data_IF_415685737988
#
_entry.id   IF_415685737988
#
_cell.length_a   1.000
_cell.length_b   1.000
_cell.length_c   1.000
_cell.angle_alpha   90.00
_cell.angle_beta   90.00
_cell.angle_gamma   90.00
#
_symmetry.space_group_name_H-M   'P 1'
#
loop_
_entity.id
_entity.type
_entity.pdbx_description
1 polymer ?
#
# COMPACT_ATOMS: atom_id res chain seq x y z
N UNK A 1 5.72 -26.08 -6.82
CA UNK A 1 5.28 -24.70 -7.06
C UNK A 1 5.57 -24.04 -6.52
N UNK A 2 5.66 -22.95 -7.46
CA UNK A 2 5.85 -21.59 -6.30
C UNK A 2 4.52 -21.29 -5.86
N UNK A 3 4.33 -20.43 -4.28
CA UNK A 3 3.15 -20.18 -3.72
C UNK A 3 1.66 -19.20 -4.44
N UNK A 4 0.97 -19.53 -4.49
CA UNK A 4 -0.31 -19.08 -5.13
C UNK A 4 -0.40 -17.06 -5.15
N UNK A 5 -0.41 -16.86 -5.80
CA UNK A 5 -0.30 -15.56 -5.08
C UNK A 5 -1.66 -15.41 -4.68
N UNK A 6 -2.31 -14.97 -3.95
CA UNK A 6 -3.63 -14.53 -2.75
C UNK A 6 -4.15 -13.23 -3.75
N UNK A 7 -5.42 -13.84 -4.32
CA UNK A 7 -6.04 -13.19 -4.13
C UNK A 7 -6.92 -12.32 -3.07
N UNK A 8 -7.28 -11.23 -3.02
CA UNK A 8 -7.97 -10.63 -2.57
C UNK A 8 -9.27 -9.80 -3.07
N UNK A 9 -10.57 -10.24 -2.08
CA UNK A 9 -11.90 -9.82 -2.60
C UNK A 9 -11.33 -8.02 -3.40
N UNK A 10 -12.19 -7.43 -4.37
CA UNK A 10 -12.32 -6.52 -4.60
C UNK A 10 -12.52 -5.46 -4.27
N UNK A 11 -13.54 -5.40 -3.33
CA UNK A 11 -14.01 -4.97 -2.09
C UNK A 11 -13.35 -4.38 -0.67
N UNK A 12 -12.03 -5.09 -0.59
CA UNK A 12 -11.39 -5.66 0.68
C UNK A 12 -10.21 -4.79 0.85
N UNK A 13 -10.01 -4.13 2.10
CA UNK A 13 -8.85 -3.07 2.31
C UNK A 13 -7.83 -3.74 2.30
N UNK A 14 -7.45 -4.82 2.14
CA UNK A 14 -6.06 -5.60 1.59
C UNK A 14 -6.31 -5.48 -0.20
N UNK A 15 -6.81 -5.55 -0.91
CA UNK A 15 -6.80 -5.09 -2.17
C UNK A 15 -7.07 -3.85 -2.52
N UNK A 16 -7.40 -2.77 -1.74
CA UNK A 16 -7.02 -1.27 -1.90
C UNK A 16 -5.45 -1.22 -1.48
N UNK A 17 -5.05 -1.56 0.16
CA UNK A 17 -4.13 -1.33 0.39
C UNK A 17 -2.72 -1.58 -0.79
N UNK A 18 -2.76 -3.26 -0.72
CA UNK A 18 -1.89 -3.44 -1.99
C UNK A 18 -1.71 -2.89 -3.23
N UNK A 19 -2.63 -2.55 -4.04
CA UNK A 19 -2.59 -1.66 -5.10
C UNK A 19 -2.39 -0.46 -4.99
N UNK A 20 -2.62 0.23 -3.55
CA UNK A 20 -2.01 1.91 -3.66
C UNK A 20 -0.58 2.12 -3.33
N UNK A 21 0.14 0.88 -3.43
CA UNK A 21 1.76 0.63 -3.38
C UNK A 21 2.60 0.09 -4.61
N UNK A 22 1.39 -0.26 -5.31
CA UNK A 22 2.09 -1.21 -6.84
C UNK A 22 3.11 -0.20 -7.32
N UNK A 23 2.59 0.99 -7.93
CA UNK A 23 3.70 1.99 -8.57
C UNK A 23 4.80 2.73 -7.42
N UNK A 24 4.68 1.96 -6.30
CA UNK A 24 6.34 2.56 -5.62
C UNK A 24 7.19 1.78 -5.97
N UNK A 25 8.21 2.72 -6.43
CA UNK A 25 9.50 1.56 -6.83
C UNK A 25 10.48 1.12 -5.90
N UNK A 26 10.57 0.02 -5.71
CA UNK A 26 10.98 -0.51 -4.55
C UNK A 26 12.15 -1.57 -4.92
N UNK A 27 13.47 -1.91 -4.52
CA UNK A 27 14.17 -2.92 -4.26
C UNK A 27 14.02 -4.19 -5.06
N UNK A 28 12.90 -4.43 -3.90
CA UNK A 28 12.25 -6.28 -4.27
C UNK A 28 10.77 -6.53 -3.93
N UNK A 29 10.50 -7.24 -4.48
CA UNK A 29 9.08 -7.55 -4.08
C UNK A 29 8.70 -7.57 -2.68
N UNK A 30 9.47 -7.98 -2.09
CA UNK A 30 9.02 -8.11 -0.21
C UNK A 30 8.98 -6.52 0.10
N UNK A 31 9.44 -5.79 -0.34
CA UNK A 31 9.42 -4.62 -0.08
C UNK A 31 7.52 -3.73 -0.03
N UNK A 32 7.49 -3.79 -1.19
CA UNK A 32 6.02 -3.89 -1.59
C UNK A 32 5.37 -4.73 -0.58
N UNK A 33 5.34 -5.62 -0.61
CA UNK A 33 4.41 -6.57 0.49
C UNK A 33 4.36 -5.88 1.56
N UNK A 34 5.76 -5.43 1.92
CA UNK A 34 5.77 -4.52 3.61
C UNK A 34 4.93 -3.68 3.40
N UNK A 35 5.71 -2.52 2.63
CA UNK A 35 4.38 -1.74 2.61
C UNK A 35 2.84 -1.67 2.23
N UNK A 36 2.47 -2.91 1.87
CA UNK A 36 0.87 -2.93 1.13
C UNK A 36 0.45 -3.29 2.68
N UNK A 37 1.24 -3.80 3.55
CA UNK A 37 0.99 -4.49 4.77
C UNK A 37 0.65 -3.95 5.53
N UNK A 38 1.49 -2.93 5.80
CA UNK A 38 1.93 -1.27 6.78
C UNK A 38 0.10 -0.68 6.32
N UNK A 39 0.29 -0.34 5.27
CA UNK A 39 -0.99 0.48 4.67
C UNK A 39 -2.61 -0.11 4.79
N UNK A 40 -2.29 -1.45 4.59
CA UNK A 40 -3.27 -2.07 5.20
C UNK A 40 -3.52 -2.09 7.04
N UNK A 41 -2.51 -2.00 7.68
CA UNK A 41 -3.08 -1.28 9.12
C UNK A 41 -2.87 0.10 9.38
N UNK A 42 -2.71 0.74 8.47
CA UNK A 42 -3.45 2.09 8.59
C UNK A 42 -4.54 2.33 7.90
N UNK A 43 -5.37 1.51 7.09
CA UNK A 43 -6.70 1.59 6.81
C UNK A 43 -7.49 1.25 7.56
N UNK A 44 -7.05 -0.22 8.27
CA UNK A 44 -7.70 -0.60 10.14
C UNK A 44 -7.38 0.76 11.09
N UNK A 45 -6.98 1.20 11.17
CA UNK A 45 -7.09 2.54 12.08
C UNK A 45 -5.72 1.89 13.13
N UNK A 46 -4.68 0.87 12.71
CA UNK A 46 -4.00 0.23 13.69
C UNK A 46 -2.70 1.47 13.37
N UNK A 47 -2.66 2.52 12.90
CA UNK A 47 -1.42 3.39 12.52
C UNK A 47 -2.23 4.76 12.16
N UNK A 48 -1.76 5.29 12.80
CA UNK A 48 -2.26 6.88 12.34
C UNK A 48 -2.49 7.54 11.16
N UNK A 49 -1.30 7.24 10.59
CA UNK A 49 -1.43 8.32 8.98
C UNK A 49 -0.62 7.30 8.13
N UNK A 50 -0.43 7.99 6.79
CA UNK A 50 0.54 6.98 5.94
C UNK A 50 1.86 6.88 6.12
N UNK A 51 2.11 8.05 6.46
CA UNK A 51 3.60 8.41 7.30
C UNK A 51 4.06 7.51 7.72
N UNK A 52 3.60 7.17 9.05
CA UNK A 52 3.45 5.74 10.19
C UNK A 52 3.45 4.80 9.61
N UNK A 53 2.92 4.43 8.69
CA UNK A 53 3.22 3.31 7.56
C UNK A 53 4.10 3.30 6.87
N UNK A 54 4.59 3.90 6.12
CA UNK A 54 6.16 4.34 5.12
C UNK A 54 6.72 3.80 6.06
N UNK A 55 6.81 4.78 7.33
CA UNK A 55 8.00 4.79 8.44
C UNK A 55 8.52 3.17 9.05
N UNK A 56 7.21 2.81 9.36
CA UNK A 56 7.46 1.77 9.91
C UNK A 56 7.63 0.02 9.05
N UNK A 57 7.05 0.39 7.67
CA UNK A 57 7.53 -0.57 6.83
C UNK A 57 9.13 -0.77 6.46
N UNK A 58 9.78 0.77 6.79
CA UNK A 58 10.91 0.72 6.39
C UNK A 58 11.13 -0.52 4.97
N UNK A 59 10.96 0.37 3.80
CA UNK A 59 10.84 -0.23 2.38
C UNK A 59 12.24 0.30 1.83
N UNK A 60 12.89 -0.58 1.25
CA UNK A 60 13.93 0.29 0.19
C UNK A 60 13.79 1.01 -1.04
N UNK A 61 13.36 1.89 -0.37
CA UNK A 61 12.24 2.74 -1.73
C UNK A 61 13.49 3.32 -2.93
N UNK A 62 13.27 3.27 -4.10
CA UNK A 62 14.22 4.06 -5.01
C UNK A 62 13.48 5.41 -5.07
N UNK A 63 12.74 6.26 -4.34
CA UNK A 63 12.52 7.62 -3.84
C UNK A 63 12.11 8.01 -2.91
N UNK A 64 12.20 8.98 -2.51
CA UNK A 64 12.28 9.58 -1.49
C UNK A 64 10.83 9.54 -0.57
N UNK A 65 10.85 10.05 0.71
CA UNK A 65 9.42 9.27 1.54
C UNK A 65 9.03 10.40 1.58
N UNK A 66 8.70 11.26 1.41
CA UNK A 66 7.63 12.12 0.92
C UNK A 66 7.04 12.00 -0.22
N UNK A 67 7.23 11.67 -1.62
CA UNK A 67 7.05 11.01 -2.55
C UNK A 67 6.56 9.90 -2.90
N UNK A 68 6.24 9.16 -2.02
CA UNK A 68 5.90 7.60 -1.32
C UNK A 68 4.88 7.62 -0.90
N UNK A 69 4.63 8.96 0.11
CA UNK A 69 3.41 9.22 1.12
C UNK A 69 2.83 9.72 0.03
N UNK A 70 2.78 10.68 -0.73
CA UNK A 70 2.22 11.43 -1.69
C UNK A 70 1.25 10.48 -2.59
N UNK A 71 2.11 9.65 -3.38
CA UNK A 71 1.47 8.91 -4.52
C UNK A 71 0.59 7.31 -3.44
N UNK A 72 1.06 7.47 -2.25
CA UNK A 72 0.18 6.28 -1.66
C UNK A 72 -1.25 6.78 -1.51
N UNK A 73 -1.06 8.02 -1.04
CA UNK A 73 -1.96 8.75 -0.64
C UNK A 73 -3.15 9.15 -2.03
N UNK A 74 -2.93 9.82 -3.10
CA UNK A 74 -3.36 9.95 -4.45
C UNK A 74 -4.25 8.55 -4.74
N UNK A 75 -3.19 7.48 -4.19
CA UNK A 75 -4.35 6.04 -5.28
C UNK A 75 -5.02 5.55 -4.37
N UNK A 76 -4.99 6.08 -2.67
CA UNK A 76 -6.44 5.45 -1.90
C UNK A 76 -7.21 6.65 -2.13
N UNK A 77 -7.13 7.94 -2.19
CA UNK A 77 -8.15 8.76 -2.50
C UNK A 77 -8.67 8.58 -3.95
N UNK A 78 -7.95 8.11 -4.92
CA UNK A 78 -8.68 7.44 -6.72
C UNK A 78 -9.66 6.28 -6.50
N UNK A 79 -9.06 4.99 -5.37
CA UNK A 79 -9.62 4.24 -4.96
C UNK A 79 -11.20 4.63 -4.58
N UNK A 80 -11.45 5.54 -3.41
CA UNK A 80 -12.48 5.77 -2.65
C UNK A 80 -13.29 6.10 -3.57
N UNK A 81 -13.07 6.74 -5.27
CA UNK A 81 -14.07 7.36 -6.36
C UNK A 81 -14.46 6.74 -6.89
N UNK A 82 -14.19 5.26 -6.88
CA UNK A 82 -14.47 4.56 -8.24
C UNK A 82 -15.77 3.40 -7.82
N UNK A 83 -15.69 3.46 -6.47
CA UNK A 83 -17.33 2.52 -5.84
C UNK A 83 -18.28 2.99 -5.58
N UNK A 84 -18.38 4.69 -6.23
CA UNK A 84 -19.90 5.18 -6.52
C UNK A 84 -20.80 5.02 -7.70
N UNK A 85 -20.75 4.34 -8.84
CA UNK A 85 -20.94 4.12 -10.18
C UNK A 85 -21.55 2.29 -10.29
#
# INVERSE_FOLDING_TARGET
>A
MPPGVQQWPDDSLERRAYRAVEDVPVVETNDTNRLGYHVFLFLKGELGSIEEAVHVAQPRMLIDKDDAVRRIANALEEGDGNDAV
#
